data_IF_939528202388
#
_entry.id   IF_939528202388
#
_cell.length_a   1.000
_cell.length_b   1.000
_cell.length_c   1.000
_cell.angle_alpha   90.00
_cell.angle_beta   90.00
_cell.angle_gamma   90.00
#
_symmetry.space_group_name_H-M   'P 1'
#
loop_
_entity.id
_entity.type
_entity.pdbx_description
1 polymer ?
#
# COMPACT_ATOMS: atom_id res chain seq x y z
N UNK A 1 -49.23 3.47 -39.42
CA UNK A 1 -49.69 3.70 -37.91
C UNK A 1 -48.54 3.30 -37.43
N UNK A 2 -47.92 4.70 -37.17
CA UNK A 2 -46.54 4.95 -36.68
C UNK A 2 -46.31 4.25 -34.79
N UNK A 3 -45.07 3.25 -34.71
CA UNK A 3 -44.66 2.81 -33.59
C UNK A 3 -43.87 3.80 -32.61
N UNK A 4 -44.59 4.24 -31.42
CA UNK A 4 -44.21 4.90 -29.93
C UNK A 4 -43.01 4.09 -29.75
N UNK A 5 -41.77 4.19 -29.68
CA UNK A 5 -40.72 4.07 -28.90
C UNK A 5 -40.66 4.35 -27.82
N UNK A 6 -41.31 3.88 -26.60
CA UNK A 6 -41.14 4.03 -25.30
C UNK A 6 -40.00 3.94 -24.86
N UNK A 7 -39.93 4.96 -24.03
CA UNK A 7 -38.35 5.15 -23.43
C UNK A 7 -37.74 4.59 -21.95
N UNK A 8 -36.11 4.75 -22.67
CA UNK A 8 -35.72 3.08 -21.68
C UNK A 8 -35.92 3.65 -20.05
N UNK A 9 -36.70 2.56 -19.77
CA UNK A 9 -36.83 1.97 -17.82
C UNK A 9 -35.48 3.04 -16.88
N UNK A 10 -35.93 3.98 -16.47
CA UNK A 10 -34.76 4.40 -15.50
C UNK A 10 -34.69 3.12 -14.16
N UNK A 11 -34.15 2.56 -14.34
CA UNK A 11 -33.52 1.30 -13.34
C UNK A 11 -34.14 2.33 -11.59
N UNK A 12 -34.68 1.58 -10.69
CA UNK A 12 -34.26 2.49 -9.28
C UNK A 12 -32.89 2.33 -9.09
N UNK A 13 -32.25 3.59 -8.65
CA UNK A 13 -31.45 4.28 -8.26
C UNK A 13 -31.58 3.92 -6.27
N UNK A 14 -31.58 2.52 -6.16
CA UNK A 14 -32.04 1.99 -4.49
C UNK A 14 -30.67 2.18 -3.85
N UNK A 15 -30.98 3.24 -3.00
CA UNK A 15 -29.81 3.73 -2.09
C UNK A 15 -29.12 4.59 -2.35
N UNK A 16 -29.17 5.79 -3.09
CA UNK A 16 -28.23 6.92 -2.75
C UNK A 16 -28.81 8.12 -2.06
N UNK A 17 -28.02 8.38 -0.66
CA UNK A 17 -28.84 9.34 -0.05
C UNK A 17 -27.63 10.51 -0.40
N UNK A 18 -28.18 12.21 -0.43
CA UNK A 18 -27.75 13.34 -0.50
C UNK A 18 -26.93 13.77 1.21
N UNK A 19 -25.90 14.23 0.55
CA UNK A 19 -25.34 14.77 1.62
C UNK A 19 -25.87 15.76 2.34
N UNK A 20 -25.92 16.25 3.80
CA UNK A 20 -27.11 16.71 4.47
C UNK A 20 -26.46 18.07 4.88
N UNK A 21 -24.65 18.26 4.27
CA UNK A 21 -23.97 19.24 4.14
C UNK A 21 -24.47 20.72 3.55
N UNK A 22 -24.50 22.12 3.53
CA UNK A 22 -25.61 22.69 3.27
C UNK A 22 -24.64 23.19 1.83
N UNK A 23 -23.25 23.31 1.75
CA UNK A 23 -22.63 23.57 1.04
C UNK A 23 -22.22 22.26 -0.32
N UNK A 24 -22.74 20.62 0.07
CA UNK A 24 -22.10 19.53 -0.80
C UNK A 24 -23.32 19.15 -1.87
N UNK A 25 -24.26 18.88 -1.56
CA UNK A 25 -26.17 18.66 -2.27
C UNK A 25 -25.52 17.36 -3.03
N UNK A 26 -23.74 16.41 -2.83
CA UNK A 26 -23.66 15.61 -3.57
C UNK A 26 -24.76 14.10 -2.54
N UNK A 27 -24.75 13.17 -3.54
CA UNK A 27 -25.10 11.98 -3.62
C UNK A 27 -24.62 10.96 -3.60
N UNK A 28 -24.42 9.68 -2.63
CA UNK A 28 -23.33 8.77 -2.56
C UNK A 28 -24.11 7.41 -2.61
N UNK A 29 -23.03 6.52 -2.41
CA UNK A 29 -24.11 5.18 -2.11
C UNK A 29 -23.56 4.91 -0.60
N UNK A 30 -22.58 5.28 -0.48
CA UNK A 30 -22.15 5.23 1.02
C UNK A 30 -21.92 6.84 1.78
N UNK A 31 -22.66 7.12 2.24
CA UNK A 31 -22.94 8.58 2.75
C UNK A 31 -22.02 8.36 3.67
N UNK A 32 -22.30 7.17 4.85
CA UNK A 32 -20.91 7.46 5.98
C UNK A 32 -19.65 7.73 6.00
N UNK A 33 -19.24 6.78 4.85
CA UNK A 33 -17.60 7.03 4.20
C UNK A 33 -17.89 8.56 3.68
N UNK A 34 -18.44 9.30 2.97
CA UNK A 34 -18.44 10.90 2.56
C UNK A 34 -18.39 11.54 3.53
N UNK A 35 -19.38 11.52 5.02
CA UNK A 35 -19.15 12.33 5.89
C UNK A 35 -18.49 12.86 6.96
N UNK A 36 -16.60 11.85 6.42
CA UNK A 36 -15.73 11.70 7.29
C UNK A 36 -15.04 12.75 6.06
N UNK A 37 -15.42 12.88 4.69
CA UNK A 37 -15.09 14.45 4.41
C UNK A 37 -15.32 16.06 5.02
N UNK A 38 -16.19 15.58 5.51
CA UNK A 38 -16.94 16.82 6.30
C UNK A 38 -16.05 17.04 7.69
N UNK A 39 -15.24 15.67 8.35
CA UNK A 39 -14.87 15.86 9.53
C UNK A 39 -13.60 16.85 9.66
N UNK A 40 -13.70 17.95 10.66
CA UNK A 40 -12.73 18.77 10.65
C UNK A 40 -11.37 17.85 11.44
N UNK A 41 -11.90 17.34 12.48
CA UNK A 41 -10.78 16.64 13.08
C UNK A 41 -10.54 15.27 12.89
N UNK A 42 -8.67 15.67 12.23
CA UNK A 42 -8.32 14.44 11.46
C UNK A 42 -7.06 13.74 12.49
N UNK A 43 -7.35 12.76 13.58
CA UNK A 43 -6.41 12.67 14.17
C UNK A 43 -4.76 11.94 13.48
N UNK A 44 -5.53 11.38 12.44
CA UNK A 44 -4.07 10.67 11.53
C UNK A 44 -3.19 11.64 10.62
N UNK A 45 -1.92 12.15 10.95
CA UNK A 45 -1.19 13.17 10.26
C UNK A 45 -0.41 12.31 9.81
N UNK A 46 0.01 12.96 8.51
CA UNK A 46 1.10 12.55 7.72
C UNK A 46 2.42 12.80 8.53
N UNK A 47 3.27 11.95 8.44
CA UNK A 47 4.97 11.80 9.44
C UNK A 47 5.72 12.38 8.55
N UNK A 48 5.54 13.14 7.20
CA UNK A 48 6.62 13.56 6.78
C UNK A 48 5.96 15.52 6.80
N UNK A 49 6.81 16.35 7.44
CA UNK A 49 6.77 17.59 8.33
C UNK A 49 6.49 18.28 7.05
N UNK A 50 6.77 18.38 5.87
CA UNK A 50 6.36 18.59 4.47
C UNK A 50 5.15 18.24 3.82
N UNK A 51 4.63 17.91 4.26
CA UNK A 51 3.84 17.62 3.05
C UNK A 51 1.98 18.39 3.62
N UNK A 52 1.03 18.34 2.68
CA UNK A 52 0.20 19.15 3.23
C UNK A 52 -0.68 18.53 4.16
N UNK A 53 -1.35 17.02 3.96
CA UNK A 53 -1.60 16.03 5.06
C UNK A 53 -0.65 15.96 6.76
N UNK A 54 0.40 16.74 6.71
CA UNK A 54 0.91 16.52 8.16
C UNK A 54 -0.34 17.51 8.74
N UNK A 55 -0.37 18.69 8.35
CA UNK A 55 -1.44 19.62 9.46
C UNK A 55 -2.77 19.60 8.80
N UNK A 56 -3.13 19.19 7.87
CA UNK A 56 -4.69 18.56 7.25
C UNK A 56 -5.33 17.69 7.82
N UNK A 57 -4.17 16.26 8.05
CA UNK A 57 -4.59 14.74 8.60
C UNK A 57 -5.39 14.23 7.47
N UNK A 58 -5.43 13.18 7.99
CA UNK A 58 -6.73 11.85 7.32
C UNK A 58 -7.75 11.68 8.33
N UNK A 59 -8.79 10.70 8.41
CA UNK A 59 -9.93 10.70 8.51
C UNK A 59 -9.85 9.15 9.12
N UNK A 60 -8.62 8.61 8.74
CA UNK A 60 -8.46 7.00 9.13
C UNK A 60 -7.06 6.61 8.89
N UNK A 61 -6.44 5.69 9.56
CA UNK A 61 -5.15 4.92 9.83
C UNK A 61 -5.10 4.68 8.40
N UNK A 62 -5.56 3.65 7.53
CA UNK A 62 -5.44 3.36 6.09
C UNK A 62 -5.11 4.13 5.25
N UNK A 63 -6.23 5.18 4.98
CA UNK A 63 -5.98 6.37 4.01
C UNK A 63 -4.79 7.26 4.41
N UNK A 64 -3.42 7.31 5.77
CA UNK A 64 -2.55 7.72 5.84
C UNK A 64 -1.65 6.68 5.59
N UNK A 65 -1.65 5.82 5.87
CA UNK A 65 -0.88 4.68 5.52
C UNK A 65 -0.42 4.55 3.63
N UNK A 66 -1.59 4.58 3.18
CA UNK A 66 -1.71 4.53 1.69
C UNK A 66 -1.60 5.70 0.88
N UNK A 67 -1.27 6.72 1.67
CA UNK A 67 -0.59 8.30 1.19
C UNK A 67 0.77 8.34 1.86
N UNK A 68 1.22 7.86 2.93
CA UNK A 68 2.61 7.78 2.96
C UNK A 68 3.90 7.36 2.22
N UNK A 69 3.08 5.82 1.47
CA UNK A 69 3.77 5.32 0.52
C UNK A 69 3.80 6.08 -1.28
N UNK A 70 3.06 7.18 -1.37
CA UNK A 70 3.44 8.32 -2.22
C UNK A 70 4.52 9.03 -2.31
N UNK A 71 5.10 8.86 -1.25
CA UNK A 71 5.95 9.98 -0.55
C UNK A 71 7.75 8.93 -1.02
N UNK A 72 7.54 7.71 -0.84
CA UNK A 72 8.63 6.65 -1.09
C UNK A 72 8.97 7.38 -3.12
N UNK A 73 10.07 7.70 -2.88
CA UNK A 73 10.87 7.98 -4.10
C UNK A 73 11.98 6.72 -4.82
N UNK A 74 11.99 5.68 -4.12
CA UNK A 74 13.37 4.63 -4.64
C UNK A 74 13.05 3.82 -5.81
N UNK A 75 13.18 2.75 -6.00
CA UNK A 75 13.29 1.91 -7.12
C UNK A 75 12.60 0.49 -6.34
N UNK A 76 11.57 -0.03 -6.28
CA UNK A 76 11.90 -1.55 -6.02
C UNK A 76 11.78 -2.44 -7.44
N UNK A 77 12.17 -3.42 -7.39
CA UNK A 77 11.99 -4.51 -8.07
C UNK A 77 11.50 -5.75 -7.45
N UNK A 78 10.31 -6.01 -8.20
CA UNK A 78 9.61 -7.58 -8.23
C UNK A 78 10.42 -8.84 -7.98
N UNK A 79 10.77 -9.27 -6.81
CA UNK A 79 11.26 -10.64 -6.53
C UNK A 79 10.89 -12.05 -7.02
N UNK A 80 9.40 -12.10 -7.64
CA UNK A 80 8.94 -13.31 -8.21
C UNK A 80 8.85 -13.01 -9.83
N UNK A 81 8.85 -11.49 -10.24
CA UNK A 81 8.89 -12.02 -11.49
C UNK A 81 10.11 -12.75 -12.43
N UNK A 82 10.08 -13.77 -13.67
CA UNK A 82 10.84 -14.29 -14.01
C UNK A 82 11.41 -12.64 -14.42
N UNK A 83 13.20 -12.90 -14.59
CA UNK A 83 14.16 -11.87 -14.94
C UNK A 83 14.64 -10.63 -14.00
N UNK A 84 14.30 -11.48 -12.93
CA UNK A 84 15.33 -10.39 -11.93
C UNK A 84 16.53 -10.83 -12.22
N UNK A 85 17.49 -8.93 -12.34
CA UNK A 85 18.67 -8.86 -12.06
C UNK A 85 18.52 -8.67 -14.20
N UNK A 86 17.72 -9.01 -14.72
CA UNK A 86 18.05 -8.56 -16.35
C UNK A 86 17.58 -7.31 -16.69
N UNK A 87 18.23 -6.86 -17.51
CA UNK A 87 18.19 -5.10 -18.16
C UNK A 87 16.43 -5.15 -18.28
N UNK A 88 15.65 -6.29 -18.44
CA UNK A 88 13.98 -6.23 -18.61
C UNK A 88 13.60 -6.26 -17.38
N UNK A 89 14.13 -5.96 -16.16
CA UNK A 89 13.72 -6.05 -15.03
C UNK A 89 12.43 -5.22 -15.01
N UNK A 90 11.64 -5.54 -14.40
CA UNK A 90 10.20 -4.35 -13.91
C UNK A 90 10.64 -3.50 -12.62
N UNK A 91 10.98 -2.26 -12.99
CA UNK A 91 11.21 -1.46 -12.01
C UNK A 91 9.93 -0.91 -11.68
N UNK A 92 9.86 -0.37 -10.34
CA UNK A 92 8.71 -0.01 -10.17
C UNK A 92 9.27 1.36 -8.88
N UNK A 93 8.79 2.63 -9.97
CA UNK A 93 9.05 3.70 -8.76
C UNK A 93 8.04 4.20 -7.27
N UNK A 94 6.79 3.29 -7.27
CA UNK A 94 5.42 3.72 -7.12
C UNK A 94 4.95 2.35 -6.25
N UNK A 95 5.21 2.53 -5.31
CA UNK A 95 4.89 1.53 -4.28
C UNK A 95 3.39 1.25 -4.46
N UNK A 96 2.35 1.73 -4.91
CA UNK A 96 0.89 1.52 -5.34
C UNK A 96 0.98 0.74 -6.50
N UNK A 97 1.71 1.17 -7.55
CA UNK A 97 1.69 0.11 -8.64
C UNK A 97 2.09 -0.99 -8.62
N UNK A 98 3.14 -1.13 -7.51
CA UNK A 98 3.86 -2.19 -7.34
C UNK A 98 3.21 -3.03 -6.35
N UNK A 99 2.21 -2.77 -5.75
CA UNK A 99 0.65 -3.56 -5.06
C UNK A 99 -0.02 -3.92 -5.38
N UNK A 100 -0.40 -3.08 -6.91
CA UNK A 100 -1.32 -3.83 -8.09
C UNK A 100 -0.36 -4.84 -8.84
N UNK A 101 0.15 -5.01 -9.40
CA UNK A 101 1.43 -6.06 -9.56
C UNK A 101 1.40 -6.85 -9.03
N UNK A 102 1.67 -6.87 -7.71
CA UNK A 102 2.01 -8.01 -6.82
C UNK A 102 0.30 -8.99 -7.01
N UNK A 103 -0.78 -8.43 -6.89
CA UNK A 103 -2.10 -8.66 -6.97
C UNK A 103 -2.45 -9.19 -8.35
N UNK A 104 -2.00 -8.90 -9.29
CA UNK A 104 -2.42 -9.51 -10.61
C UNK A 104 -1.48 -10.48 -11.42
N UNK A 105 -0.31 -10.01 -11.10
CA UNK A 105 0.68 -11.06 -11.68
C UNK A 105 0.98 -12.12 -10.53
N UNK A 106 0.73 -12.08 -9.25
CA UNK A 106 0.75 -13.02 -8.03
C UNK A 106 0.03 -13.64 -7.56
N UNK A 107 -1.17 -12.85 -8.00
CA UNK A 107 -2.36 -13.64 -7.08
C UNK A 107 -2.47 -13.50 -5.76
N UNK A 108 -1.88 -12.67 -5.48
CA UNK A 108 -2.14 -12.05 -3.51
C UNK A 108 -3.37 -11.92 -3.41
N UNK A 109 -3.93 -12.17 -2.25
CA UNK A 109 -5.17 -11.50 -1.84
C UNK A 109 -4.89 -10.72 -0.27
N UNK A 110 -5.89 -9.56 -1.16
CA UNK A 110 -6.05 -8.15 -0.59
C UNK A 110 -6.65 -8.04 0.72
N UNK A 111 -8.14 -9.52 1.13
CA UNK A 111 -8.56 -9.55 2.11
C UNK A 111 -8.01 -10.71 2.88
N UNK A 112 -7.01 -10.14 3.60
CA UNK A 112 -6.40 -11.19 4.25
C UNK A 112 -6.03 -10.33 5.89
N UNK A 113 -7.51 -10.18 7.10
CA UNK A 113 -7.17 -9.68 8.26
C UNK A 113 -7.08 -11.39 8.67
N UNK A 114 -6.17 -12.04 8.57
CA UNK A 114 -6.06 -13.79 8.99
C UNK A 114 -4.87 -13.36 9.53
N UNK A 115 -4.99 -13.01 11.37
CA UNK A 115 -3.90 -13.46 11.84
C UNK A 115 -3.89 -15.19 12.17
N UNK A 116 -2.59 -15.42 11.25
CA UNK A 116 -2.16 -16.69 11.31
C UNK A 116 -0.99 -16.70 11.37
N UNK A 117 -0.27 -16.22 12.09
CA UNK A 117 1.58 -16.84 12.42
C UNK A 117 1.54 -18.05 12.50
N UNK A 118 2.07 -18.68 11.53
CA UNK A 118 2.36 -19.90 11.51
C UNK A 118 3.96 -19.57 11.22
N UNK A 119 4.75 -19.89 12.26
CA UNK A 119 6.29 -20.05 12.25
C UNK A 119 6.82 -21.39 11.15
N UNK A 120 7.52 -21.03 10.13
CA UNK A 120 8.02 -22.24 9.41
C UNK A 120 9.17 -22.59 10.18
N UNK A 121 9.11 -23.40 10.77
CA UNK A 121 9.94 -24.64 11.20
C UNK A 121 11.14 -24.82 10.48
N UNK A 122 12.44 -25.29 9.99
CA UNK A 122 13.35 -24.80 9.02
C UNK A 122 13.39 -26.35 8.47
N UNK A 123 13.33 -26.63 7.31
CA UNK A 123 13.62 -27.14 6.12
C UNK A 123 13.76 -26.54 4.79
N UNK A 124 14.92 -26.54 4.38
CA UNK A 124 15.33 -25.57 2.93
C UNK A 124 14.91 -26.56 1.96
N UNK A 125 14.56 -26.77 0.76
CA UNK A 125 14.49 -26.91 -0.55
C UNK A 125 15.34 -25.77 -1.08
N UNK A 126 16.35 -25.50 -1.71
CA UNK A 126 17.23 -24.79 -2.06
C UNK A 126 16.56 -24.15 -3.56
N UNK A 127 15.95 -23.11 -3.87
CA UNK A 127 15.58 -22.53 -4.73
C UNK A 127 14.83 -20.93 -4.52
N UNK A 128 15.85 -19.61 -4.17
CA UNK A 128 15.80 -18.24 -4.08
C UNK A 128 14.45 -17.66 -3.40
N UNK A 129 15.50 -18.02 -2.36
CA UNK A 129 14.30 -16.73 -1.28
C UNK A 129 14.18 -15.01 -2.18
N UNK A 130 13.03 -14.58 -2.56
CA UNK A 130 13.09 -13.63 -3.30
C UNK A 130 13.09 -12.22 -2.02
N UNK A 131 13.61 -11.68 -2.13
CA UNK A 131 14.67 -10.51 -1.47
C UNK A 131 13.82 -9.55 -1.60
N UNK A 132 13.37 -8.69 -0.17
CA UNK A 132 12.94 -7.35 -0.66
C UNK A 132 14.20 -6.32 -1.23
N UNK A 133 13.62 -5.55 -2.16
CA UNK A 133 14.66 -4.22 -2.49
C UNK A 133 15.19 -3.73 -1.73
N UNK A 134 14.80 -3.33 -0.52
CA UNK A 134 14.60 -2.15 0.11
C UNK A 134 15.07 -2.73 1.83
N UNK A 135 15.17 -3.45 2.29
CA UNK A 135 15.39 -4.13 3.36
C UNK A 135 16.36 -5.15 3.56
N UNK A 136 16.24 -5.79 1.99
CA UNK A 136 17.10 -7.53 1.72
C UNK A 136 16.40 -8.40 2.67
N UNK A 137 15.75 -8.51 3.14
CA UNK A 137 14.48 -9.76 3.96
C UNK A 137 14.01 -10.48 2.74
N UNK A 138 14.04 -11.68 3.35
CA UNK A 138 13.71 -12.78 2.34
C UNK A 138 12.83 -13.45 2.24
N UNK A 139 11.68 -13.66 1.45
CA UNK A 139 10.19 -14.06 1.76
C UNK A 139 10.35 -15.36 1.12
N UNK A 140 9.12 -16.33 1.64
CA UNK A 140 9.19 -17.63 1.05
C UNK A 140 7.62 -17.84 0.06
N UNK A 141 6.64 -16.31 0.41
CA UNK A 141 5.76 -16.56 -0.47
C UNK A 141 5.63 -14.91 -0.97
N UNK A 142 4.75 -14.58 -1.76
CA UNK A 142 4.39 -13.36 -2.50
C UNK A 142 3.38 -12.73 -1.75
N UNK A 143 2.73 -13.42 -0.90
CA UNK A 143 1.80 -12.65 0.16
C UNK A 143 2.77 -12.15 1.90
N UNK A 144 3.47 -12.99 2.21
CA UNK A 144 4.44 -12.13 3.38
C UNK A 144 4.84 -11.53 2.87
N UNK A 145 5.57 -10.96 1.34
CA UNK A 145 6.36 -10.10 0.85
C UNK A 145 5.08 -9.00 1.06
N UNK A 146 4.18 -9.05 0.01
CA UNK A 146 2.86 -7.45 0.18
C UNK A 146 2.62 -7.40 1.47
N UNK A 147 2.89 -8.30 2.25
CA UNK A 147 2.21 -7.64 3.91
C UNK A 147 3.39 -6.73 4.97
N UNK A 148 4.86 -7.58 4.12
CA UNK A 148 5.65 -6.45 5.10
C UNK A 148 6.13 -5.12 3.59
N UNK A 149 5.43 -4.79 2.67
CA UNK A 149 5.72 -4.07 1.58
C UNK A 149 5.53 -2.50 2.73
N UNK A 150 4.55 -2.38 2.71
CA UNK A 150 4.10 -1.15 3.39
C UNK A 150 4.84 -0.67 4.45
N UNK A 151 4.94 -1.68 5.36
CA UNK A 151 5.82 -1.46 6.50
C UNK A 151 7.76 -1.31 6.49
N UNK A 152 7.70 -2.23 5.66
CA UNK A 152 9.16 -1.88 4.97
C UNK A 152 9.06 -0.46 4.46
N UNK A 153 8.47 0.19 3.28
CA UNK A 153 8.38 1.57 2.42
C UNK A 153 8.40 2.64 3.53
N UNK A 154 7.31 2.15 4.91
CA UNK A 154 7.37 3.44 5.76
C UNK A 154 8.61 3.73 6.67
N UNK A 155 8.82 2.52 6.87
CA UNK A 155 10.44 2.72 7.37
C UNK A 155 11.69 4.07 6.91
N UNK A 156 11.40 3.51 5.74
CA UNK A 156 12.22 4.03 4.43
C UNK A 156 12.25 5.77 4.90
N UNK A 157 10.26 6.03 5.03
CA UNK A 157 10.20 7.55 4.33
C UNK A 157 10.28 8.04 6.02
N UNK A 158 10.08 7.44 6.73
CA UNK A 158 10.04 7.80 8.53
C UNK A 158 10.89 6.95 9.07
N UNK A 159 11.93 7.72 8.97
CA UNK A 159 13.71 7.17 10.02
C UNK A 159 13.50 7.45 11.04
N UNK A 160 13.03 6.53 11.71
CA UNK A 160 12.67 6.64 13.31
C UNK A 160 13.83 6.87 13.70
N UNK A 161 14.19 7.91 14.20
CA UNK A 161 15.82 8.70 14.93
C UNK A 161 16.27 8.06 16.08
N UNK A 162 16.47 6.66 16.02
CA UNK A 162 16.79 5.32 16.73
C UNK A 162 17.97 4.92 15.55
N UNK A 163 19.03 5.14 14.78
CA UNK A 163 20.04 5.20 14.33
C UNK A 163 21.35 5.03 15.59
N UNK A 164 21.67 4.13 16.16
CA UNK A 164 23.16 4.08 16.78
C UNK A 164 23.50 2.35 16.93
N UNK A 165 24.31 1.80 16.13
CA UNK A 165 24.58 0.65 16.31
C UNK A 165 25.19 0.05 15.28
N UNK A 166 25.57 0.48 13.86
CA UNK A 166 26.52 -0.23 12.56
C UNK A 166 27.66 0.66 12.69
N UNK A 167 28.59 1.01 13.48
CA UNK A 167 30.34 1.00 13.31
C UNK A 167 31.19 -0.30 13.34
N UNK A 168 30.99 -0.55 11.61
CA UNK A 168 32.20 -1.87 11.45
C UNK A 168 33.36 -1.10 11.97
N UNK A 169 34.03 -1.74 12.74
CA UNK A 169 35.22 -1.87 12.77
C UNK A 169 35.93 -2.87 11.44
N UNK A 170 37.82 -2.54 12.16
CA UNK A 170 38.35 -2.97 10.58
C UNK A 170 38.66 -4.27 10.59
N UNK A 171 39.38 -5.11 9.18
CA UNK A 171 40.09 -6.37 9.19
C UNK A 171 41.78 -5.84 10.14
N UNK A 172 42.02 -6.77 10.66
CA UNK A 172 43.47 -7.06 11.60
C UNK A 172 44.07 -7.95 10.95
N UNK A 173 45.15 -7.18 9.75
CA UNK A 173 45.85 -7.99 9.00
C UNK A 173 46.86 -8.92 9.82
N UNK A 174 47.48 -10.24 9.57
CA UNK A 174 49.12 -10.58 10.31
C UNK A 174 49.22 -10.72 11.57
N UNK A 175 49.31 -11.70 12.12
CA UNK A 175 50.98 -12.58 12.29
C UNK A 175 50.36 -14.08 12.89
#
# INVERSE_FOLDING_TARGET
>A
MPIERASPSRRPTENRTKCPHPDCGREFRDLASHMLTHQEERPEKCPIVTCEYHTKGFARKYDKNRHALTHYRGSMVCPFCPGVGSPFEKVFTRADVFKRHLTAAHQVDQTGHSSGHRLPSGEDPAGTKARCSICKIGFGTAQDFYEHLDDCVLSVIVPSSSTSGQQGRPQSRQQ
#
